data_IF_688144230485
#
_entry.id   IF_688144230485
#
_cell.length_a   1.000
_cell.length_b   1.000
_cell.length_c   1.000
_cell.angle_alpha   90.00
_cell.angle_beta   90.00
_cell.angle_gamma   90.00
#
_symmetry.space_group_name_H-M   'P 1'
#
loop_
_entity.id
_entity.type
_entity.pdbx_description
1 polymer ?
#
# COMPACT_ATOMS: atom_id res chain seq x y z
N UNK A 1 -20.34 0.09 5.89
CA UNK A 1 -19.88 1.40 5.95
C UNK A 1 -19.98 2.05 5.00
N UNK A 2 -20.05 1.35 3.56
CA UNK A 2 -20.21 1.98 2.47
C UNK A 2 -21.52 2.92 2.11
N UNK A 3 -21.28 4.16 1.31
CA UNK A 3 -22.71 5.27 0.79
C UNK A 3 -23.54 4.65 0.41
N UNK A 4 -24.57 4.07 0.23
CA UNK A 4 -25.54 3.89 -0.71
C UNK A 4 -25.83 4.76 -1.54
N UNK A 5 -25.25 4.11 -2.92
CA UNK A 5 -25.79 4.79 -4.46
C UNK A 5 -27.28 5.52 -4.48
N UNK A 6 -27.08 6.83 -5.33
CA UNK A 6 -28.71 7.10 -5.48
C UNK A 6 -29.39 6.36 -6.10
N UNK A 7 -28.28 5.50 -7.24
CA UNK A 7 -28.96 4.82 -8.55
C UNK A 7 -27.80 3.12 -8.45
N UNK A 8 -28.53 1.90 -8.27
CA UNK A 8 -27.14 1.40 -9.01
C UNK A 8 -26.30 0.93 -10.02
N UNK A 9 -25.09 0.64 -9.80
CA UNK A 9 -24.31 1.12 -11.25
C UNK A 9 -24.37 -0.27 -11.11
N UNK A 10 -24.54 -0.87 -12.87
CA UNK A 10 -24.48 -2.06 -13.41
C UNK A 10 -22.64 -2.06 -13.89
N UNK A 11 -22.05 -3.16 -12.99
CA UNK A 11 -20.69 -3.52 -13.26
C UNK A 11 -20.48 -4.88 -14.11
N UNK A 12 -20.60 -4.74 -15.44
CA UNK A 12 -20.82 -5.96 -16.08
C UNK A 12 -21.02 -7.64 -15.48
N UNK A 13 -21.23 -8.13 -16.42
CA UNK A 13 -21.88 -9.94 -16.14
C UNK A 13 -22.34 -10.36 -14.57
N UNK A 14 -23.39 -9.68 -14.22
CA UNK A 14 -24.67 -9.64 -13.23
C UNK A 14 -23.80 -9.01 -12.00
N UNK A 15 -23.27 -8.48 -11.55
CA UNK A 15 -22.60 -7.86 -10.42
C UNK A 15 -23.06 -6.17 -10.90
N UNK A 16 -24.01 -5.98 -9.51
CA UNK A 16 -24.40 -4.47 -9.36
C UNK A 16 -23.70 -3.48 -8.36
N UNK A 17 -23.33 -2.47 -8.51
CA UNK A 17 -22.90 -1.75 -6.99
C UNK A 17 -23.65 -1.03 -6.90
N UNK A 18 -24.02 -1.52 -5.21
CA UNK A 18 -25.06 -0.73 -4.90
C UNK A 18 -24.60 0.61 -3.74
N UNK A 19 -23.00 -0.11 -3.51
CA UNK A 19 -22.65 0.91 -2.31
C UNK A 19 -21.53 1.74 -2.87
N UNK A 20 -21.06 2.90 -3.03
CA UNK A 20 -19.51 3.09 -2.72
C UNK A 20 -18.83 3.10 -1.51
N UNK A 21 -17.73 3.04 -2.02
CA UNK A 21 -16.47 3.83 -0.98
C UNK A 21 -17.14 4.16 0.18
N UNK A 22 -16.96 4.15 1.73
CA UNK A 22 -17.53 5.34 2.91
C UNK A 22 -16.30 6.38 2.60
N UNK A 23 -16.76 7.87 2.65
CA UNK A 23 -16.26 8.81 2.73
C UNK A 23 -15.51 9.24 3.67
N UNK A 24 -14.37 10.13 4.03
CA UNK A 24 -13.98 10.41 5.86
C UNK A 24 -14.85 10.64 6.50
N UNK A 25 -15.97 11.71 6.37
CA UNK A 25 -17.01 11.53 7.97
C UNK A 25 -17.58 10.47 8.30
N UNK A 26 -17.85 9.40 7.20
CA UNK A 26 -18.27 8.05 7.53
C UNK A 26 -17.35 7.00 8.35
N UNK A 27 -15.99 7.37 7.98
CA UNK A 27 -14.86 6.58 8.68
C UNK A 27 -14.07 7.11 9.73
N UNK A 28 -14.70 7.91 10.05
CA UNK A 28 -13.86 9.25 11.65
C UNK A 28 -14.61 7.99 12.67
N UNK A 29 -16.24 7.62 12.19
CA UNK A 29 -16.73 7.29 13.58
C UNK A 29 -17.32 5.67 13.40
N UNK A 30 -17.12 5.41 11.94
CA UNK A 30 -16.64 4.00 12.17
C UNK A 30 -16.30 2.75 13.24
N UNK A 31 -17.35 1.62 13.87
CA UNK A 31 -16.65 0.30 14.07
C UNK A 31 -15.86 -0.44 13.18
N UNK A 32 -14.84 -0.21 13.01
CA UNK A 32 -13.61 -1.09 12.42
C UNK A 32 -13.58 -2.71 13.17
N UNK A 33 -14.03 -2.86 14.30
CA UNK A 33 -14.25 -4.38 14.81
C UNK A 33 -15.26 -5.28 14.23
N UNK A 34 -15.83 -4.57 13.77
CA UNK A 34 -17.18 -5.29 12.93
C UNK A 34 -16.11 -5.97 11.63
N UNK A 35 -15.35 -5.51 11.39
CA UNK A 35 -14.53 -6.48 9.99
C UNK A 35 -13.28 -6.64 10.51
N UNK A 36 -12.86 -6.89 12.19
CA UNK A 36 -11.69 -7.43 12.34
C UNK A 36 -10.22 -6.85 12.15
N UNK A 37 -10.22 -5.62 12.11
CA UNK A 37 -9.29 -4.94 11.86
C UNK A 37 -9.14 -4.13 13.55
N UNK A 38 -7.79 -4.69 13.54
CA UNK A 38 -6.70 -4.40 15.30
C UNK A 38 -7.37 -3.08 15.25
N UNK A 39 -7.12 -2.82 16.67
CA UNK A 39 -7.79 -1.69 17.52
C UNK A 39 -6.76 -0.24 17.12
N UNK A 40 -4.87 -0.72 17.41
CA UNK A 40 -4.59 0.11 16.33
C UNK A 40 -4.71 0.90 15.45
N UNK A 41 -4.33 -0.37 14.41
CA UNK A 41 -4.73 -0.03 12.76
C UNK A 41 -6.49 0.82 12.89
N UNK A 42 -7.21 0.55 13.87
CA UNK A 42 -8.81 1.02 13.83
C UNK A 42 -8.61 2.70 14.18
N UNK A 43 -7.68 2.86 14.65
CA UNK A 43 -7.58 4.70 15.67
C UNK A 43 -6.57 4.94 14.63
N UNK A 44 -5.66 4.55 13.50
CA UNK A 44 -5.08 5.24 12.67
C UNK A 44 -5.88 5.57 11.47
N UNK A 45 -6.99 4.69 11.33
CA UNK A 45 -7.72 4.89 9.75
C UNK A 45 -9.04 5.77 10.05
N UNK A 46 -9.10 5.67 11.80
CA UNK A 46 -10.46 6.98 12.19
C UNK A 46 -9.48 8.00 12.30
N UNK A 47 -8.19 8.35 12.75
CA UNK A 47 -7.32 9.72 12.78
C UNK A 47 -7.54 10.17 11.19
N UNK A 48 -7.10 9.72 10.61
CA UNK A 48 -6.60 9.61 9.21
C UNK A 48 -8.05 10.41 8.15
N UNK A 49 -8.98 9.57 8.96
CA UNK A 49 -10.32 9.78 7.96
C UNK A 49 -10.66 11.37 8.92
N UNK A 50 -10.27 11.81 9.96
CA UNK A 50 -10.81 12.72 11.32
C UNK A 50 -9.83 13.85 10.36
N UNK A 51 -8.71 13.78 10.15
CA UNK A 51 -8.20 14.48 9.57
C UNK A 51 -8.30 15.37 8.17
N UNK A 52 -8.58 14.44 6.99
CA UNK A 52 -9.08 14.88 5.74
C UNK A 52 -10.72 14.95 5.57
N UNK A 53 -11.69 15.01 6.59
CA UNK A 53 -13.03 15.41 6.88
C UNK A 53 -12.89 17.01 7.31
N UNK A 54 -11.55 17.25 8.13
CA UNK A 54 -11.11 18.29 9.07
C UNK A 54 -10.46 19.44 8.15
N UNK A 55 -10.38 18.63 6.98
CA UNK A 55 -9.29 19.64 6.58
C UNK A 55 -7.63 19.79 6.27
N UNK A 56 -7.27 18.88 7.40
CA UNK A 56 -5.75 19.14 7.88
C UNK A 56 -5.29 18.30 7.15
N UNK A 57 -5.70 16.95 6.31
CA UNK A 57 -5.26 16.30 5.43
C UNK A 57 -5.68 16.86 3.71
N UNK A 58 -5.17 17.24 3.14
CA UNK A 58 -5.84 17.59 1.78
C UNK A 58 -4.24 16.76 1.03
N UNK A 59 -5.06 16.00 -0.33
CA UNK A 59 -4.44 15.55 -1.44
C UNK A 59 -4.22 16.41 -2.49
N UNK A 60 -4.79 17.77 -2.85
CA UNK A 60 -4.20 18.84 -3.36
C UNK A 60 -2.79 19.19 -2.91
N UNK A 61 -2.02 19.11 -2.04
CA UNK A 61 -0.87 19.30 -1.43
C UNK A 61 0.17 18.90 -2.44
N UNK A 62 1.25 19.45 -2.82
CA UNK A 62 2.55 18.65 -2.59
C UNK A 62 2.99 17.48 -2.41
N UNK A 63 3.52 16.43 -2.83
CA UNK A 63 3.67 14.98 -2.37
C UNK A 63 4.72 14.97 -1.40
N UNK A 64 5.51 16.08 -0.89
CA UNK A 64 6.72 16.00 0.01
C UNK A 64 5.55 16.65 1.02
N UNK A 65 5.01 17.85 0.88
CA UNK A 65 4.33 18.47 2.02
C UNK A 65 2.97 17.12 2.78
N UNK A 66 2.44 16.81 1.83
CA UNK A 66 1.43 15.50 2.02
C UNK A 66 2.01 14.56 2.94
N UNK A 67 3.74 14.38 2.42
CA UNK A 67 4.06 12.98 3.40
C UNK A 67 4.63 13.53 4.95
N UNK A 68 4.90 14.78 4.62
CA UNK A 68 5.34 15.30 6.21
C UNK A 68 3.92 15.14 7.03
N UNK A 69 3.02 15.62 6.76
CA UNK A 69 1.53 15.95 7.55
C UNK A 69 1.12 14.11 7.83
N UNK A 70 1.18 13.71 6.56
CA UNK A 70 0.62 11.96 7.18
C UNK A 70 1.56 11.40 8.27
N UNK A 71 3.00 11.92 8.15
CA UNK A 71 3.35 11.02 9.57
C UNK A 71 3.17 11.71 10.75
N UNK A 72 2.58 13.35 10.57
CA UNK A 72 2.11 13.70 12.26
C UNK A 72 0.87 12.96 12.50
N UNK A 73 0.26 12.09 11.86
CA UNK A 73 -0.61 10.97 12.43
C UNK A 73 -0.43 9.56 13.02
N UNK A 74 -0.54 9.33 13.82
CA UNK A 74 -0.91 8.65 15.00
C UNK A 74 -0.99 7.19 14.23
N UNK A 75 0.36 6.40 14.42
CA UNK A 75 0.33 5.00 13.43
C UNK A 75 0.57 4.95 11.90
N UNK A 76 0.77 6.45 11.36
CA UNK A 76 1.22 6.46 10.12
C UNK A 76 2.41 7.19 10.32
N UNK A 77 3.66 5.48 9.65
CA UNK A 77 4.82 5.79 8.97
C UNK A 77 5.37 6.62 7.93
N UNK A 78 6.86 6.79 7.64
CA UNK A 78 7.11 6.70 6.25
C UNK A 78 6.68 6.06 5.33
N UNK A 79 6.72 4.83 5.44
CA UNK A 79 6.80 3.86 4.47
C UNK A 79 5.00 3.80 4.00
N UNK A 80 3.95 4.21 5.30
CA UNK A 80 2.66 4.24 4.63
C UNK A 80 2.43 5.94 3.82
N UNK A 81 2.97 7.05 4.30
CA UNK A 81 3.12 7.84 3.83
C UNK A 81 3.61 8.36 2.26
N UNK A 82 4.77 7.42 2.34
CA UNK A 82 5.34 7.39 0.89
C UNK A 82 4.42 6.37 0.08
N UNK A 83 3.75 5.75 0.52
CA UNK A 83 3.06 5.05 -0.49
C UNK A 83 1.85 5.12 -0.59
N UNK A 84 1.36 5.96 0.33
CA UNK A 84 -0.09 7.02 -0.30
C UNK A 84 0.35 8.03 -1.02
N UNK A 85 1.46 8.87 -0.94
CA UNK A 85 1.75 9.39 -2.22
C UNK A 85 1.89 8.55 -3.18
N UNK A 86 2.87 7.89 -3.71
CA UNK A 86 2.91 6.62 -4.51
C UNK A 86 1.83 6.31 -5.19
N UNK A 87 0.84 5.93 -4.85
CA UNK A 87 -0.85 5.47 -4.81
C UNK A 87 -1.44 6.94 -5.36
N UNK A 88 -2.11 7.68 -4.37
CA UNK A 88 -3.20 9.10 -4.70
C UNK A 88 -2.71 9.81 -5.29
N UNK A 89 -1.55 10.43 -5.52
CA UNK A 89 -1.04 11.31 -6.26
C UNK A 89 -0.41 10.51 -7.34
N UNK A 90 0.18 9.67 -7.77
CA UNK A 90 0.54 9.01 -8.44
C UNK A 90 1.99 9.92 -8.98
N UNK A 91 2.64 9.80 -7.58
CA UNK A 91 4.18 10.32 -7.76
C UNK A 91 5.16 9.50 -8.35
N UNK A 92 5.70 9.80 -9.60
CA UNK A 92 6.48 8.78 -10.02
C UNK A 92 8.00 8.81 -9.38
N UNK A 93 7.93 9.35 -8.26
CA UNK A 93 9.46 9.40 -7.76
C UNK A 93 9.34 9.43 -5.90
N UNK A 94 8.06 8.68 -5.28
CA UNK A 94 7.69 8.20 -3.87
C UNK A 94 8.59 7.01 -3.97
N UNK A 95 8.55 6.86 -2.62
CA UNK A 95 10.01 5.34 -2.37
C UNK A 95 9.70 5.30 -1.35
N UNK A 96 9.13 3.99 -0.91
CA UNK A 96 9.00 3.52 0.46
C UNK A 96 10.52 2.48 1.13
N UNK A 97 11.21 3.63 1.41
CA UNK A 97 12.96 3.03 1.20
C UNK A 97 13.13 1.86 2.91
N UNK A 98 11.78 1.83 3.55
CA UNK A 98 11.59 0.55 4.79
C UNK A 98 10.91 -0.46 3.89
N UNK A 99 10.27 -0.78 2.72
CA UNK A 99 10.44 -1.51 1.62
C UNK A 99 10.59 -3.09 1.92
N UNK A 100 10.32 -4.07 2.61
CA UNK A 100 11.26 -5.36 2.78
C UNK A 100 11.60 -5.89 1.67
N UNK A 101 10.67 -5.80 0.85
CA UNK A 101 10.55 -6.54 -0.51
C UNK A 101 11.86 -5.57 -1.57
N UNK A 102 11.57 -4.91 -1.38
CA UNK A 102 12.76 -4.13 -2.12
C UNK A 102 13.69 -4.09 -1.50
N UNK A 103 14.37 -3.81 -0.04
CA UNK A 103 15.43 -4.46 0.37
C UNK A 103 15.70 -5.33 0.08
N UNK A 104 14.83 -6.79 0.28
CA UNK A 104 15.74 -8.33 -0.11
C UNK A 104 15.98 -8.44 -1.98
N UNK A 105 15.21 -7.48 -2.72
CA UNK A 105 15.80 -7.33 -3.78
C UNK A 105 16.63 -7.02 -4.58
N UNK A 106 17.17 -6.05 -3.32
CA UNK A 106 18.40 -5.36 -3.69
C UNK A 106 19.53 -5.78 -3.16
N UNK A 107 19.20 -6.05 -1.57
CA UNK A 107 20.12 -6.65 -0.73
C UNK A 107 20.46 -8.74 -0.99
N UNK A 108 19.75 -9.45 -1.76
CA UNK A 108 19.86 -10.12 -1.97
C UNK A 108 19.54 -11.60 -0.77
N UNK A 109 20.96 -11.91 -0.57
CA UNK A 109 20.73 -12.78 0.47
C UNK A 109 20.61 -12.17 2.19
N UNK A 110 21.22 -11.03 2.17
CA UNK A 110 20.46 -10.24 2.84
C UNK A 110 20.16 -8.89 3.08
N UNK A 111 19.04 -8.43 3.35
CA UNK A 111 17.65 -7.06 3.42
C UNK A 111 19.14 -5.72 3.62
N UNK A 112 18.90 -4.95 2.48
CA UNK A 112 19.83 -4.13 2.28
C UNK A 112 19.37 -3.26 3.32
N UNK A 113 20.03 -2.14 4.22
CA UNK A 113 19.79 -1.20 5.34
C UNK A 113 18.33 0.07 4.20
N UNK A 114 17.94 0.73 4.66
CA UNK A 114 17.26 1.65 4.24
C UNK A 114 18.02 2.93 3.53
N UNK A 115 18.58 3.10 4.86
CA UNK A 115 19.71 4.46 3.96
C UNK A 115 20.75 3.93 2.94
N UNK A 116 21.48 2.59 2.50
CA UNK A 116 21.79 2.68 1.54
C UNK A 116 20.90 1.72 0.50
N UNK A 117 19.51 1.76 0.38
CA UNK A 117 18.11 2.07 -0.30
C UNK A 117 18.36 3.27 -0.84
N UNK A 118 17.99 4.25 -0.21
CA UNK A 118 18.11 5.64 -0.80
C UNK A 118 19.20 5.96 -1.32
N UNK A 119 20.05 5.47 -1.09
CA UNK A 119 21.46 6.03 -1.84
C UNK A 119 21.29 5.44 -3.08
N UNK A 120 21.21 4.03 -3.10
CA UNK A 120 21.00 3.65 -4.85
C UNK A 120 20.01 4.02 -5.31
N UNK A 121 18.67 4.13 -4.63
CA UNK A 121 17.51 4.94 -5.78
C UNK A 121 17.66 6.03 -6.33
N UNK A 122 18.89 6.99 -6.04
CA UNK A 122 19.10 8.26 -6.48
C UNK A 122 19.19 8.16 -7.91
N UNK A 123 19.94 6.65 -8.14
CA UNK A 123 20.07 6.66 -9.77
C UNK A 123 18.69 6.65 -10.67
N UNK A 124 17.86 6.49 -9.89
CA UNK A 124 16.28 5.89 -10.58
C UNK A 124 15.75 7.21 -10.81
N UNK A 125 15.76 8.29 -10.07
CA UNK A 125 15.07 9.48 -9.94
C UNK A 125 14.60 9.70 -11.29
N UNK A 126 13.85 10.59 -12.22
CA UNK A 126 12.37 11.37 -11.12
C UNK A 126 11.59 9.75 -11.23
N UNK A 127 11.90 8.42 -11.52
CA UNK A 127 11.03 7.30 -11.23
C UNK A 127 11.16 6.15 -10.88
N UNK A 128 11.98 6.39 -9.13
CA UNK A 128 11.70 5.54 -8.27
C UNK A 128 11.01 4.85 -7.97
N UNK A 129 9.36 5.28 -7.79
CA UNK A 129 8.51 4.52 -8.09
C UNK A 129 8.30 3.42 -9.05
N UNK A 130 8.53 3.75 -10.05
CA UNK A 130 8.85 2.63 -10.82
C UNK A 130 10.07 1.68 -11.10
N UNK A 131 11.13 2.19 -10.19
CA UNK A 131 11.74 0.70 -10.49
C UNK A 131 11.20 0.01 -8.67
N UNK A 132 10.46 0.36 -7.86
CA UNK A 132 10.10 -0.47 -7.02
C UNK A 132 9.00 -1.09 -7.13
N UNK A 133 8.22 -0.65 -8.39
CA UNK A 133 6.82 -1.65 -9.32
C UNK A 133 7.29 -2.70 -9.84
N UNK A 134 8.33 -2.32 -10.47
CA UNK A 134 9.59 -3.57 -11.54
C UNK A 134 9.40 -4.66 -10.39
N UNK A 135 10.54 -4.16 -8.93
CA UNK A 135 11.06 -5.18 -8.51
C UNK A 135 10.17 -6.01 -7.41
N UNK A 136 8.90 -5.12 -7.47
CA UNK A 136 7.45 -6.07 -6.90
C UNK A 136 7.28 -7.19 -7.87
N UNK A 137 7.52 -6.78 -8.99
CA UNK A 137 6.81 -7.74 -10.05
C UNK A 137 7.84 -8.79 -9.98
N UNK A 138 8.94 -8.33 -10.34
CA UNK A 138 9.93 -9.82 -10.01
C UNK A 138 10.00 -10.83 -9.17
N UNK A 139 9.93 -10.08 -7.61
CA UNK A 139 9.63 -10.66 -6.59
C UNK A 139 8.02 -11.80 -6.75
N UNK A 140 7.51 -11.09 -7.32
CA UNK A 140 6.54 -12.23 -7.03
C UNK A 140 6.34 -13.61 -8.17
N UNK A 141 7.14 -13.07 -9.38
CA UNK A 141 8.12 -14.26 -10.05
C UNK A 141 8.40 -15.22 -9.71
N UNK A 142 9.11 -14.75 -8.75
CA UNK A 142 10.48 -15.74 -8.17
C UNK A 142 10.02 -16.58 -6.99
N UNK A 143 8.96 -16.10 -6.61
CA UNK A 143 8.05 -16.47 -5.28
C UNK A 143 7.10 -17.60 -5.96
N UNK A 144 6.53 -17.52 -7.33
CA UNK A 144 5.59 -18.49 -8.18
C UNK A 144 6.56 -19.59 -8.47
N UNK A 145 7.80 -19.34 -8.63
CA UNK A 145 9.06 -20.22 -9.21
C UNK A 145 9.48 -21.23 -8.49
N UNK A 146 9.41 -20.15 -7.27
CA UNK A 146 9.84 -21.42 -6.12
C UNK A 146 8.46 -22.48 -5.63
N UNK A 147 7.65 -21.79 -5.68
CA UNK A 147 6.50 -22.42 -5.41
C UNK A 147 5.98 -23.99 -6.31
N UNK A 148 6.32 -23.71 -7.50
CA UNK A 148 6.13 -24.92 -8.58
C UNK A 148 7.36 -25.85 -8.84
N UNK A 149 8.28 -25.72 -8.38
CA UNK A 149 9.60 -26.28 -7.79
C UNK A 149 9.11 -27.17 -6.77
N UNK A 150 8.79 -26.57 -5.94
CA UNK A 150 8.85 -27.17 -4.13
C UNK A 150 7.71 -28.62 -4.41
N UNK A 151 6.54 -28.12 -5.50
CA UNK A 151 5.57 -28.96 -5.43
C UNK A 151 5.37 -30.14 -6.27
N UNK A 152 6.28 -29.64 -7.61
CA UNK A 152 7.04 -30.77 -8.19
C UNK A 152 8.01 -31.86 -7.26
N UNK A 153 9.12 -31.27 -6.64
CA UNK A 153 9.67 -32.33 -5.92
C UNK A 153 8.64 -33.22 -4.94
N UNK A 154 7.89 -32.69 -4.38
CA UNK A 154 7.01 -33.35 -3.08
C UNK A 154 5.95 -34.61 -4.32
N UNK A 155 5.58 -34.63 -5.38
CA UNK A 155 5.24 -35.23 -6.72
C UNK A 155 6.20 -36.60 -6.79
N UNK A 156 7.57 -35.82 -7.04
CA UNK A 156 8.38 -36.82 -7.38
C UNK A 156 8.51 -38.43 -6.42
N UNK A 157 8.64 -37.26 -4.92
CA UNK A 157 8.74 -38.06 -4.13
C UNK A 157 7.95 -39.14 -3.70
N UNK A 158 6.34 -38.50 -3.52
CA UNK A 158 5.48 -39.44 -3.38
C UNK A 158 5.50 -40.69 -4.33
N UNK A 159 5.59 -40.54 -5.50
CA UNK A 159 5.20 -42.02 -6.56
C UNK A 159 6.45 -42.32 -6.36
N UNK A 160 7.35 -42.85 -5.75
CA UNK A 160 8.34 -43.94 -5.14
C UNK A 160 7.99 -44.28 -3.91
#
# INVERSE_FOLDING_TARGET
FGAALPEPVFGGDDVTLTHGFPNAHRLRDADFTLIGVPAKRAAALRGLAAAVDDGVIDFSHAPVELVRRLQELPGIGEWTAQYIVMRALRDPDALPFGDLVLRKMLGGERAMAPRAVEQHAEAWRPWRAYGLIHLWAMATEKSRGKRERKTNLEHDKAGE
#
